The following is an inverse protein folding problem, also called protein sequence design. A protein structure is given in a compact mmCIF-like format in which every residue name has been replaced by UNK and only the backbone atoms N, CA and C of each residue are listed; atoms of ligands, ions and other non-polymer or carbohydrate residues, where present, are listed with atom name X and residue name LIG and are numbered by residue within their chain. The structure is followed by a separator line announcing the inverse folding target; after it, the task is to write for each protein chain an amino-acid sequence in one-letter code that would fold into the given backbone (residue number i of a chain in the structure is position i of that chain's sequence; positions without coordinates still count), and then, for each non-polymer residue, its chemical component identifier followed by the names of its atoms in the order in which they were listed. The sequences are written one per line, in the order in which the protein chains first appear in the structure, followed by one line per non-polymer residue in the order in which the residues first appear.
data_IF_812318943478
#
_entry.id   IF_812318943478
#
_cell.length_a   1.000
_cell.length_b   1.000
_cell.length_c   1.000
_cell.angle_alpha   90.00
_cell.angle_beta   90.00
_cell.angle_gamma   90.00
#
_symmetry.space_group_name_H-M   'P 1'
#
loop_
_entity.id
_entity.type
_entity.pdbx_description
1 polymer ?
#
# COMPACT_ATOMS: atom_id res chain seq x y z
N UNK A 1 32.74 -52.62 13.43
CA UNK A 1 31.98 -51.97 14.19
C UNK A 1 31.86 -50.60 14.87
N UNK A 2 32.82 -50.10 15.40
CA UNK A 2 33.40 -48.67 15.90
C UNK A 2 33.42 -47.82 15.04
N UNK A 3 34.19 -47.94 13.82
CA UNK A 3 34.23 -46.79 12.58
C UNK A 3 32.67 -46.65 12.36
N UNK A 4 31.85 -47.53 11.59
CA UNK A 4 30.84 -47.05 11.48
C UNK A 4 29.65 -46.20 12.24
N UNK A 5 29.63 -46.35 13.55
CA UNK A 5 29.65 -45.55 14.71
C UNK A 5 29.84 -44.16 14.68
N UNK A 6 31.09 -43.62 14.45
CA UNK A 6 31.69 -42.63 14.05
C UNK A 6 31.32 -42.07 12.77
N UNK A 7 31.30 -42.70 11.82
CA UNK A 7 30.72 -42.00 10.65
C UNK A 7 29.68 -41.73 10.73
N UNK A 8 28.49 -42.07 11.13
CA UNK A 8 26.93 -42.29 11.61
C UNK A 8 26.93 -41.12 12.57
N UNK A 9 27.85 -40.95 13.09
CA UNK A 9 27.45 -39.95 14.14
C UNK A 9 28.36 -38.63 13.94
N UNK A 10 29.40 -38.35 12.86
CA UNK A 10 29.94 -37.63 12.51
C UNK A 10 28.39 -36.70 11.03
N UNK A 11 28.17 -37.60 10.15
CA UNK A 11 27.30 -37.30 9.51
C UNK A 11 26.02 -37.03 9.78
N UNK A 12 25.48 -37.56 10.79
CA UNK A 12 24.48 -36.61 11.56
C UNK A 12 24.75 -35.32 12.18
N UNK A 13 25.46 -35.19 12.90
CA UNK A 13 26.50 -33.67 13.42
C UNK A 13 26.35 -32.32 11.91
N UNK A 14 26.82 -32.90 10.90
CA UNK A 14 26.98 -32.09 9.94
C UNK A 14 25.68 -31.54 9.36
N UNK A 15 24.41 -32.40 9.45
CA UNK A 15 22.88 -32.23 8.82
C UNK A 15 22.61 -31.33 10.14
N UNK A 16 22.42 -30.70 11.04
CA UNK A 16 22.27 -29.66 12.22
C UNK A 16 22.77 -28.12 11.83
N UNK A 17 24.24 -28.41 11.00
CA UNK A 17 24.75 -26.81 11.03
C UNK A 17 23.88 -26.02 10.26
N UNK A 18 22.60 -26.36 8.94
CA UNK A 18 21.74 -25.72 7.76
C UNK A 18 20.84 -24.71 8.44
N UNK A 19 21.10 -24.23 9.40
CA UNK A 19 19.56 -22.96 9.78
C UNK A 19 19.92 -22.38 9.86
N UNK A 20 20.91 -21.28 9.98
CA UNK A 20 20.84 -19.92 10.61
C UNK A 20 20.87 -18.36 9.44
N UNK A 21 20.16 -18.78 8.65
CA UNK A 21 20.69 -17.21 7.27
C UNK A 21 19.32 -16.82 7.51
N UNK A 22 18.24 -16.93 8.22
CA UNK A 22 16.60 -16.82 7.92
C UNK A 22 15.77 -15.36 8.87
N UNK A 23 16.60 -15.39 9.76
CA UNK A 23 16.33 -14.18 11.02
C UNK A 23 16.79 -12.44 10.26
N UNK A 24 17.83 -12.32 9.61
CA UNK A 24 18.00 -11.07 9.46
C UNK A 24 16.81 -10.76 8.30
N UNK A 25 16.54 -11.73 7.49
CA UNK A 25 15.37 -10.99 6.25
C UNK A 25 13.73 -10.97 6.06
N UNK A 26 13.94 -11.21 8.22
CA UNK A 26 12.82 -10.79 8.24
C UNK A 26 12.65 -9.80 9.17
N UNK A 27 13.66 -9.12 9.36
CA UNK A 27 13.65 -7.75 10.44
C UNK A 27 13.48 -6.40 8.83
N UNK A 28 12.97 -5.27 9.70
CA UNK A 28 12.78 -4.13 8.69
C UNK A 28 14.06 -3.22 8.95
N UNK A 29 13.80 -2.32 8.17
CA UNK A 29 14.78 -0.96 8.70
C UNK A 29 16.38 -1.45 9.45
N UNK A 30 17.11 -2.00 9.08
CA UNK A 30 18.42 -2.90 9.15
C UNK A 30 19.22 -1.70 8.62
N UNK A 31 21.00 -1.27 9.08
CA UNK A 31 21.49 -0.18 8.59
C UNK A 31 21.16 1.37 9.05
N UNK A 32 20.44 1.66 10.14
CA UNK A 32 19.82 2.75 10.43
C UNK A 32 20.26 3.58 10.51
N UNK A 33 21.74 3.79 10.58
CA UNK A 33 22.88 4.69 10.18
C UNK A 33 22.83 5.73 9.71
N UNK A 34 22.09 5.17 8.12
CA UNK A 34 21.83 6.05 6.83
C UNK A 34 21.01 7.24 6.88
N UNK A 35 20.23 6.68 7.83
CA UNK A 35 18.75 7.82 8.31
C UNK A 35 19.41 8.86 8.89
N UNK A 36 20.12 8.70 10.09
CA UNK A 36 20.89 9.25 11.19
C UNK A 36 21.72 10.48 10.49
N UNK A 37 22.59 10.04 9.51
CA UNK A 37 23.49 10.80 8.92
C UNK A 37 22.72 11.84 7.74
N UNK A 38 21.38 11.24 7.82
CA UNK A 38 20.64 12.27 6.27
C UNK A 38 20.34 13.63 7.21
N UNK A 39 20.90 14.79 7.32
CA UNK A 39 20.21 15.86 7.70
C UNK A 39 18.74 16.70 6.85
N UNK A 40 18.62 16.28 5.63
CA UNK A 40 18.37 17.27 4.91
C UNK A 40 16.22 15.88 4.82
N UNK A 41 15.59 16.29 5.63
CA UNK A 41 14.23 15.47 5.56
C UNK A 41 13.86 16.25 4.29
N UNK A 42 13.05 15.63 3.07
CA UNK A 42 12.01 16.09 2.35
C UNK A 42 10.72 15.91 2.51
N UNK A 43 10.45 17.10 2.74
CA UNK A 43 8.72 17.31 2.98
C UNK A 43 8.29 16.71 1.96
N UNK A 44 7.03 15.27 2.10
CA UNK A 44 6.89 15.09 0.76
C UNK A 44 4.86 15.57 1.27
N UNK A 45 4.94 16.50 -0.22
CA UNK A 45 3.21 16.74 -0.62
C UNK A 45 2.80 16.16 -2.15
N UNK A 46 1.94 15.03 -1.52
CA UNK A 46 0.84 14.93 -2.26
C UNK A 46 0.59 15.69 -3.34
N UNK A 47 0.29 15.02 -4.70
CA UNK A 47 0.27 16.02 -5.78
C UNK A 47 -1.02 15.22 -6.89
N UNK A 48 -2.09 16.29 -6.79
CA UNK A 48 -3.33 16.21 -7.78
C UNK A 48 -3.00 14.94 -9.21
N UNK A 49 -3.56 13.78 -9.41
CA UNK A 49 -3.54 13.16 -10.39
C UNK A 49 -5.02 13.24 -11.29
N UNK A 50 -4.69 12.64 -12.54
CA UNK A 50 -6.33 12.30 -13.00
C UNK A 50 -7.27 10.86 -12.26
N UNK A 51 -8.08 11.47 -12.51
CA UNK A 51 -9.32 10.41 -12.00
C UNK A 51 -9.09 10.40 -10.21
N UNK A 52 -8.69 11.44 -9.76
CA UNK A 52 -8.52 11.90 -8.54
C UNK A 52 -10.09 12.74 -7.95
N UNK A 53 -10.60 12.43 -6.97
CA UNK A 53 -11.68 13.33 -6.19
C UNK A 53 -11.96 14.03 -5.09
N UNK A 54 -12.07 15.49 -6.04
CA UNK A 54 -11.43 16.63 -4.79
C UNK A 54 -12.77 17.12 -4.59
N UNK A 55 -12.90 16.91 -2.91
CA UNK A 55 -13.67 17.83 -2.23
C UNK A 55 -13.52 19.40 -1.83
N UNK A 56 -13.75 20.19 -2.60
CA UNK A 56 -13.89 21.59 -2.04
C UNK A 56 -14.79 22.22 -1.80
N UNK A 57 -14.14 23.13 -0.80
CA UNK A 57 -15.30 23.62 0.43
C UNK A 57 -14.75 25.57 -0.28
N UNK A 58 -15.84 26.03 -0.44
CA UNK A 58 -15.75 28.11 -0.24
C UNK A 58 -16.76 28.35 0.60
N UNK A 59 -15.55 29.42 1.59
CA UNK A 59 -16.39 29.88 2.65
C UNK A 59 -16.02 31.32 3.05
N UNK A 60 -17.03 31.74 2.84
CA UNK A 60 -16.72 33.58 2.91
C UNK A 60 -17.78 33.83 4.40
N UNK A 61 -17.68 34.83 4.87
CA UNK A 61 -18.27 35.46 5.85
C UNK A 61 -20.19 35.69 5.55
N UNK A 62 -20.21 36.22 4.30
CA UNK A 62 -21.24 35.88 3.82
C UNK A 62 -21.74 34.59 3.04
N UNK A 63 -22.49 33.77 3.64
CA UNK A 63 -23.14 32.04 3.30
C UNK A 63 -23.44 32.35 1.61
N UNK A 64 -24.46 33.43 1.59
CA UNK A 64 -25.05 34.05 0.16
C UNK A 64 -23.93 34.13 -1.03
N UNK A 65 -23.05 34.91 -0.67
CA UNK A 65 -21.94 35.22 -1.68
C UNK A 65 -21.58 33.83 -1.99
N UNK A 66 -20.93 32.84 -1.18
CA UNK A 66 -20.48 31.90 -1.76
C UNK A 66 -21.44 30.64 -2.24
N UNK A 67 -22.50 30.62 -2.19
CA UNK A 67 -23.65 30.07 -2.87
C UNK A 67 -23.40 29.61 -4.27
N UNK A 68 -23.44 30.61 -4.85
CA UNK A 68 -23.27 29.98 -6.67
C UNK A 68 -21.95 29.06 -6.59
N UNK A 69 -20.22 29.16 -5.84
CA UNK A 69 -19.84 28.42 -6.26
C UNK A 69 -19.52 27.00 -5.61
N UNK A 70 -20.71 26.72 -4.69
CA UNK A 70 -21.29 25.13 -4.90
C UNK A 70 -21.45 24.17 -5.80
N UNK A 71 -21.59 23.07 -6.25
CA UNK A 71 -21.68 22.54 -6.72
C UNK A 71 -23.02 21.55 -6.53
N UNK A 72 -24.37 22.44 -6.91
CA UNK A 72 -25.95 22.12 -6.64
C UNK A 72 -25.95 20.30 -7.11
N UNK A 73 -26.15 19.39 -6.35
CA UNK A 73 -27.23 18.04 -6.73
C UNK A 73 -28.57 19.10 -7.45
N UNK A 74 -29.06 18.40 -8.22
CA UNK A 74 -30.36 18.41 -8.76
C UNK A 74 -31.07 18.29 -7.59
N UNK A 75 -32.30 18.86 -7.25
CA UNK A 75 -32.91 18.68 -5.85
C UNK A 75 -33.66 17.01 -6.47
N UNK A 76 -33.80 16.47 -5.63
CA UNK A 76 -34.69 15.09 -6.12
C UNK A 76 -35.96 16.20 -5.34
N UNK A 77 -37.21 16.41 -5.82
CA UNK A 77 -38.26 16.59 -5.73
C UNK A 77 -39.02 16.78 -4.11
N UNK A 78 -39.01 17.88 -3.62
CA UNK A 78 -39.86 18.07 -2.53
C UNK A 78 -40.24 16.56 -2.26
N UNK A 79 -40.35 16.53 -0.80
CA UNK A 79 -40.82 15.85 0.28
C UNK A 79 -40.76 14.70 1.48
N UNK A 80 -39.61 15.17 2.18
CA UNK A 80 -38.48 14.27 3.07
C UNK A 80 -37.69 15.29 3.34
N UNK A 81 -38.72 15.59 5.16
CA UNK A 81 -38.08 16.23 6.13
C UNK A 81 -36.77 15.77 6.84
N UNK A 82 -36.23 15.24 5.91
CA UNK A 82 -35.01 14.81 6.85
C UNK A 82 -33.51 15.40 6.62
N UNK A 83 -32.95 15.81 6.99
CA UNK A 83 -31.51 16.53 6.42
C UNK A 83 -30.58 15.81 6.80
N UNK A 84 -30.23 14.74 6.42
CA UNK A 84 -29.19 13.78 6.68
C UNK A 84 -28.53 14.25 5.53
N UNK A 85 -27.67 14.46 4.94
CA UNK A 85 -26.62 14.24 3.97
C UNK A 85 -26.18 12.87 4.00
N UNK A 86 -26.83 11.89 3.30
CA UNK A 86 -26.45 10.75 3.07
C UNK A 86 -25.02 10.58 2.45
N UNK A 87 -24.10 9.80 2.90
CA UNK A 87 -22.71 9.76 2.60
C UNK A 87 -22.80 9.35 0.55
N UNK A 88 -23.97 9.06 -0.36
CA UNK A 88 -23.90 9.10 -1.70
C UNK A 88 -24.27 10.59 -1.77
N UNK A 89 -24.81 11.56 -1.09
CA UNK A 89 -24.72 12.69 -1.85
C UNK A 89 -23.25 13.85 -1.43
N UNK A 90 -22.57 13.09 -0.84
CA UNK A 90 -21.09 13.80 -0.26
C UNK A 90 -19.91 13.17 -1.41
N UNK A 91 -20.79 11.97 -2.15
CA UNK A 91 -19.49 11.23 -3.45
C UNK A 91 -20.12 12.66 -4.66
N UNK A 92 -21.73 13.32 -4.69
CA UNK A 92 -21.90 13.42 -6.11
C UNK A 92 -21.35 14.78 -5.78
N UNK A 93 -20.72 15.93 -4.45
CA UNK A 93 -20.74 16.92 -4.36
C UNK A 93 -18.79 16.85 -4.73
N UNK A 94 -18.13 15.77 -5.01
CA UNK A 94 -16.74 15.90 -5.05
C UNK A 94 -16.71 15.85 -6.42
N UNK A 95 -15.56 16.59 -6.99
CA UNK A 95 -14.91 16.92 -8.38
C UNK A 95 -13.85 16.37 -8.63
N UNK A 96 -14.11 15.83 -9.85
CA UNK A 96 -13.96 14.48 -10.82
C UNK A 96 -12.31 14.83 -11.49
N UNK A 97 -11.24 14.99 -11.15
CA UNK A 97 -10.17 15.39 -11.88
C UNK A 97 -10.22 14.67 -13.45
N UNK A 98 -10.41 15.36 -14.63
CA UNK A 98 -10.49 14.88 -15.69
C UNK A 98 -9.59 14.01 -16.24
N UNK A 99 -8.68 13.23 -17.69
CA UNK A 99 -7.83 12.89 -18.28
C UNK A 99 -6.77 14.03 -18.45
N UNK A 100 -7.31 15.45 -18.87
CA UNK A 100 -6.80 16.32 -19.12
C UNK A 100 -6.13 16.79 -18.24
N UNK A 101 -6.47 16.57 -16.85
CA UNK A 101 -6.47 16.91 -15.38
C UNK A 101 -6.81 18.11 -14.74
N UNK A 102 -7.87 19.02 -15.56
CA UNK A 102 -8.84 19.69 -15.29
C UNK A 102 -10.04 18.92 -14.32
N UNK A 103 -10.59 20.18 -13.39
CA UNK A 103 -11.43 19.87 -12.78
C UNK A 103 -12.83 21.26 -13.69
N UNK A 104 -14.19 20.45 -13.48
CA UNK A 104 -15.10 21.71 -14.12
C UNK A 104 -15.62 22.39 -12.50
N UNK A 105 -14.99 23.60 -12.16
CA UNK A 105 -15.21 24.05 -11.21
C UNK A 105 -16.95 25.30 -11.54
N UNK A 106 -17.97 25.72 -10.62
CA UNK A 106 -18.80 26.40 -10.85
C UNK A 106 -18.60 27.64 -11.27
N UNK A 107 -19.25 28.62 -12.08
CA UNK A 107 -18.61 30.03 -12.34
C UNK A 107 -17.55 30.25 -12.93
N UNK A 108 -16.40 29.66 -12.53
CA UNK A 108 -15.05 29.10 -13.26
C UNK A 108 -14.65 29.08 -14.35
N UNK A 109 -15.76 27.66 -14.34
CA UNK A 109 -15.61 27.19 -15.80
C UNK A 109 -14.50 25.29 -15.28
N UNK A 110 -13.57 25.19 -16.54
CA UNK A 110 -12.41 24.21 -16.35
C UNK A 110 -11.71 24.84 -15.74
N UNK A 111 -10.85 24.09 -14.80
CA UNK A 111 -9.59 24.49 -13.71
C UNK A 111 -8.06 23.60 -14.12
N UNK A 112 -7.16 23.47 -14.79
CA UNK A 112 -6.13 22.92 -14.73
C UNK A 112 -5.44 22.96 -12.69
N UNK A 113 -6.04 21.76 -12.37
CA UNK A 113 -5.43 21.22 -11.32
C UNK A 113 -4.22 20.29 -10.63
N UNK A 114 -4.10 19.63 -11.65
CA UNK A 114 -3.08 18.78 -12.08
C UNK A 114 -1.72 18.76 -11.82
N UNK A 115 -0.95 17.97 -10.96
CA UNK A 115 0.31 18.51 -10.36
C UNK A 115 0.57 19.51 -10.17
N UNK A 116 -0.52 19.81 -8.80
CA UNK A 116 -0.87 20.93 -8.14
C UNK A 116 -0.70 20.68 -6.36
N UNK A 117 -0.24 20.68 -5.52
CA UNK A 117 -0.71 20.26 -4.26
C UNK A 117 -2.21 20.74 -3.90
N UNK A 118 -2.65 20.15 -2.89
CA UNK A 118 -3.69 20.73 -2.18
C UNK A 118 -4.30 22.30 -2.02
N UNK A 119 -2.59 22.24 -1.61
CA UNK A 119 -2.62 23.91 -1.21
C UNK A 119 -2.10 24.92 -2.24
N UNK A 120 -1.49 25.10 -3.16
CA UNK A 120 -1.65 25.37 -4.62
C UNK A 120 -2.86 25.37 -5.15
N UNK A 121 -3.69 24.39 -5.05
CA UNK A 121 -4.90 24.40 -5.55
C UNK A 121 -6.11 25.36 -5.06
N UNK A 122 -5.81 25.57 -3.47
CA UNK A 122 -6.60 26.21 -2.83
C UNK A 122 -5.76 27.77 -3.28
N UNK A 123 -4.96 27.81 -3.34
CA UNK A 123 -4.43 29.54 -3.27
C UNK A 123 -4.58 29.63 -5.02
N UNK A 124 -4.95 29.12 -6.41
CA UNK A 124 -5.21 28.71 -7.12
C UNK A 124 -6.23 29.35 -7.08
N UNK A 125 -7.59 28.49 -6.68
CA UNK A 125 -9.19 28.75 -6.68
C UNK A 125 -9.37 29.83 -5.84
N UNK A 126 -8.57 30.44 -4.85
CA UNK A 126 -8.92 31.60 -3.76
C UNK A 126 -8.82 32.73 -5.38
N UNK A 127 -7.65 32.43 -5.93
CA UNK A 127 -6.94 33.50 -6.76
C UNK A 127 -8.38 33.78 -8.11
N UNK A 128 -9.00 32.85 -8.52
CA UNK A 128 -9.69 33.20 -9.23
C UNK A 128 -11.19 33.44 -9.14
N UNK A 129 -11.58 32.94 -7.40
CA UNK A 129 -12.66 34.23 -6.43
C UNK A 129 -12.43 35.21 -6.31
N UNK A 130 -11.42 35.62 -6.48
CA UNK A 130 -11.37 37.29 -5.94
C UNK A 130 -11.71 38.00 -6.65
N UNK A 131 -11.98 38.25 -7.75
CA UNK A 131 -12.80 38.66 -9.17
C UNK A 131 -14.17 39.15 -8.98
N UNK A 132 -14.95 38.09 -7.83
CA UNK A 132 -16.12 37.47 -8.20
C UNK A 132 -17.09 37.81 -6.28
N UNK A 133 -15.77 37.91 -5.69
CA UNK A 133 -16.10 38.35 -4.27
C UNK A 133 -15.71 39.73 -3.83
N UNK A 134 -16.15 40.33 -2.64
CA UNK A 134 -16.10 41.46 -1.85
C UNK A 134 -15.11 40.86 -1.25
N UNK A 135 -14.64 39.95 -0.27
CA UNK A 135 -13.73 39.58 0.71
C UNK A 135 -12.95 38.08 -0.03
N UNK A 136 -11.79 38.19 0.58
CA UNK A 136 -10.96 36.95 0.19
C UNK A 136 -12.03 35.67 0.61
N UNK A 137 -12.08 34.77 0.00
CA UNK A 137 -12.93 33.17 0.32
C UNK A 137 -11.50 32.31 1.18
N UNK A 138 -11.90 31.95 2.00
CA UNK A 138 -11.57 30.47 3.16
C UNK A 138 -11.90 29.21 2.18
N UNK A 139 -11.04 29.15 0.86
CA UNK A 139 -10.54 27.42 0.27
C UNK A 139 -9.96 26.93 0.84
N UNK A 140 -10.80 25.29 0.94
CA UNK A 140 -10.15 24.02 1.45
C UNK A 140 -10.23 23.16 0.62
N UNK A 141 -9.26 22.27 0.11
CA UNK A 141 -9.18 21.09 -1.07
C UNK A 141 -8.94 20.04 -0.35
N UNK A 142 -9.83 18.96 -0.54
CA UNK A 142 -9.17 17.57 0.07
C UNK A 142 -9.45 16.56 -0.74
N UNK A 143 -8.27 15.50 -1.03
CA UNK A 143 -8.62 14.40 -1.82
C UNK A 143 -9.79 13.03 -0.81
N UNK A 144 -10.41 12.95 -1.72
CA UNK A 144 -11.77 12.30 -0.73
C UNK A 144 -11.66 10.54 -1.34
N UNK A 145 -10.91 9.90 -2.57
CA UNK A 145 -10.99 8.96 -3.06
C UNK A 145 -9.79 7.95 -2.67
N UNK A 146 -8.46 8.74 -1.94
CA UNK A 146 -7.36 8.31 -1.85
C UNK A 146 -7.49 6.75 -1.64
N UNK A 147 -6.60 6.00 -2.23
CA UNK A 147 -6.46 4.60 -1.86
C UNK A 147 -5.96 3.84 -2.80
N UNK A 148 -5.07 2.85 -2.08
CA UNK A 148 -3.85 2.04 -2.49
C UNK A 148 -4.48 0.16 -2.28
N UNK A 149 -3.73 -0.75 -2.96
CA UNK A 149 -3.98 -1.76 -2.76
C UNK A 149 -3.15 -2.62 -2.28
N UNK A 150 -2.88 -3.69 -1.49
CA UNK A 150 -2.28 -4.63 -1.10
C UNK A 150 -1.99 -5.96 -0.98
N UNK A 151 -1.21 -6.68 -2.04
CA UNK A 151 -1.50 -7.98 -2.44
C UNK A 151 -0.08 -8.81 -2.18
N UNK A 152 -0.40 -10.43 -1.85
CA UNK A 152 0.85 -11.39 -1.58
C UNK A 152 0.48 -11.81 -0.39
N UNK A 153 1.82 -12.01 0.06
CA UNK A 153 2.24 -12.83 1.55
C UNK A 153 1.99 -11.67 2.51
N UNK A 154 0.90 -11.20 2.94
CA UNK A 154 0.46 -10.44 3.60
C UNK A 154 -0.78 -10.70 4.80
N UNK A 155 -1.16 -10.29 5.75
CA UNK A 155 -2.12 -10.56 6.78
C UNK A 155 -3.51 -10.55 6.53
N UNK A 156 -3.88 -9.60 5.55
CA UNK A 156 -5.10 -9.17 5.15
C UNK A 156 -4.84 -8.74 4.15
N UNK A 157 -4.84 -8.93 2.45
CA UNK A 157 -4.39 -8.97 1.33
C UNK A 157 -5.99 -7.96 0.52
N UNK A 158 -6.07 -6.45 0.39
CA UNK A 158 -7.01 -5.72 -0.13
C UNK A 158 -6.90 -4.42 -0.65
N UNK A 159 -8.35 -3.95 -1.08
CA UNK A 159 -8.19 -2.32 -1.52
C UNK A 159 -8.29 -1.88 -0.40
N UNK A 160 -7.66 -0.74 0.34
CA UNK A 160 -7.78 0.08 1.49
C UNK A 160 -7.96 1.26 1.20
N UNK A 161 -8.85 2.34 1.75
CA UNK A 161 -8.92 3.50 1.74
C UNK A 161 -8.39 4.17 2.45
N UNK A 162 -8.63 5.54 2.77
CA UNK A 162 -7.85 6.71 3.98
C UNK A 162 -7.94 8.08 3.57
N UNK A 163 -8.53 8.38 4.62
CA UNK A 163 -8.41 10.25 4.49
C UNK A 163 -7.34 10.84 4.96
N UNK A 164 -6.14 10.54 4.76
CA UNK A 164 -4.58 10.90 5.32
C UNK A 164 -4.55 11.33 3.78
N UNK A 165 -3.44 12.42 4.15
CA UNK A 165 -3.10 13.28 3.05
C UNK A 165 -1.94 12.60 2.43
N UNK A 166 -0.88 11.16 2.86
CA UNK A 166 -0.32 10.45 2.36
C UNK A 166 -0.01 9.36 3.27
N UNK A 167 0.62 8.23 2.65
CA UNK A 167 0.86 6.74 3.12
C UNK A 167 1.70 6.41 2.71
N UNK A 168 2.09 6.01 3.82
CA UNK A 168 4.24 5.22 3.79
C UNK A 168 4.02 3.83 3.49
N UNK A 169 4.73 3.41 2.74
CA UNK A 169 4.71 1.85 2.49
C UNK A 169 4.39 0.64 3.70
N UNK A 170 5.24 1.30 5.06
CA UNK A 170 5.13 0.71 6.29
C UNK A 170 3.91 1.01 7.01
N UNK A 171 3.17 1.59 6.44
CA UNK A 171 1.57 2.12 6.85
C UNK A 171 0.52 1.19 5.87
N UNK A 172 0.91 1.40 4.93
CA UNK A 172 -0.09 0.66 3.85
C UNK A 172 -0.16 -0.84 4.41
N UNK A 173 0.87 -1.50 4.74
CA UNK A 173 1.58 -3.15 5.52
C UNK A 173 1.34 -3.25 6.53
N UNK A 174 1.48 -2.62 7.27
CA UNK A 174 0.47 -2.33 8.98
C UNK A 174 -0.91 -2.57 8.53
N UNK A 175 -1.97 -1.58 7.89
CA UNK A 175 -3.37 -1.87 7.46
C UNK A 175 -3.44 -3.06 7.00
N UNK A 176 -2.69 -3.91 6.38
CA UNK A 176 -2.68 -4.58 5.59
C UNK A 176 -2.52 -6.29 6.48
N UNK A 177 -2.13 -5.68 7.97
CA UNK A 177 -2.03 -7.08 8.94
C UNK A 177 -0.63 -7.61 8.65
N UNK A 178 0.24 -6.51 8.05
CA UNK A 178 1.75 -6.76 7.79
C UNK A 178 2.19 -8.05 7.12
N UNK A 179 3.49 -7.69 6.72
CA UNK A 179 4.29 -9.29 5.73
C UNK A 179 4.19 -10.27 6.94
N UNK A 180 3.85 -11.51 6.16
CA UNK A 180 3.96 -12.83 6.70
C UNK A 180 5.67 -13.13 7.21
N UNK A 181 5.76 -14.62 8.10
CA UNK A 181 7.27 -14.85 7.83
C UNK A 181 7.43 -15.52 6.71
N UNK A 182 6.71 -15.89 5.87
CA UNK A 182 6.94 -16.23 4.55
C UNK A 182 6.97 -15.28 3.42
N UNK A 183 6.89 -14.03 3.93
CA UNK A 183 7.19 -13.08 2.60
C UNK A 183 8.46 -12.63 2.08
N UNK A 184 8.45 -12.26 1.45
CA UNK A 184 9.95 -11.38 0.79
C UNK A 184 10.39 -10.20 0.89
N UNK A 185 10.39 -9.61 2.05
CA UNK A 185 10.83 -7.84 2.33
C UNK A 185 12.15 -7.38 1.98
N UNK A 186 12.94 -8.26 1.15
CA UNK A 186 14.15 -7.37 0.50
C UNK A 186 13.70 -6.90 -0.89
N UNK A 187 12.66 -7.35 -1.78
CA UNK A 187 12.27 -7.35 -3.17
C UNK A 187 10.55 -7.42 -3.13
N UNK A 188 9.84 -6.37 -2.07
CA UNK A 188 8.89 -5.85 -2.46
C UNK A 188 7.95 -5.10 -3.55
N UNK A 189 7.08 -5.22 -4.11
CA UNK A 189 7.00 -4.66 -5.43
C UNK A 189 5.98 -3.42 -5.70
N UNK A 190 6.43 -2.63 -5.94
CA UNK A 190 5.15 -1.16 -6.41
C UNK A 190 4.94 -0.99 -7.98
N UNK A 191 3.31 -1.38 -8.04
CA UNK A 191 3.04 -1.37 -9.23
C UNK A 191 1.96 0.51 -9.39
N UNK A 192 2.95 1.30 -10.00
CA UNK A 192 2.34 2.63 -9.89
C UNK A 192 2.05 3.25 -11.58
N UNK A 193 1.17 3.91 -11.74
CA UNK A 193 0.90 4.75 -12.86
C UNK A 193 1.17 5.94 -12.70
N UNK A 194 1.72 6.54 -13.88
CA UNK A 194 2.29 8.08 -14.16
C UNK A 194 1.31 8.71 -14.51
N UNK A 195 1.50 10.09 -14.52
CA UNK A 195 0.20 11.15 -14.72
C UNK A 195 0.22 11.39 -16.32
N UNK A 196 1.23 10.15 -17.12
CA UNK A 196 0.76 9.73 -18.58
C UNK A 196 -0.32 8.58 -18.58
N UNK A 197 -0.42 7.77 -17.53
CA UNK A 197 -0.80 6.40 -17.78
C UNK A 197 -0.04 5.09 -17.89
N UNK A 198 1.37 5.86 -17.82
CA UNK A 198 2.33 4.48 -18.11
C UNK A 198 2.47 3.75 -16.74
N UNK A 199 2.22 2.23 -16.83
CA UNK A 199 2.48 1.76 -15.73
C UNK A 199 3.72 1.12 -15.19
N UNK A 200 4.21 1.34 -14.60
CA UNK A 200 6.08 0.79 -13.72
C UNK A 200 5.62 0.24 -12.61
N UNK A 201 6.96 -1.21 -12.53
CA UNK A 201 7.10 -1.70 -11.57
C UNK A 201 7.88 -1.28 -11.01
N UNK A 202 8.24 -1.27 -9.45
CA UNK A 202 9.41 -0.95 -8.92
C UNK A 202 9.48 -1.76 -7.79
N UNK A 203 10.95 -1.95 -7.10
CA UNK A 203 11.68 -3.00 -6.35
C UNK A 203 11.76 -1.94 -5.35
N UNK A 204 11.56 -2.38 -3.99
CA UNK A 204 11.52 -1.53 -2.49
C UNK A 204 12.81 -2.75 -2.02
N UNK A 205 13.87 -2.76 -1.03
CA UNK A 205 13.93 -2.65 -0.11
C UNK A 205 13.38 -2.79 0.97
N UNK A 206 12.94 -3.38 2.28
CA UNK A 206 12.45 -2.74 3.32
C UNK A 206 12.68 -3.50 4.36
N UNK A 207 14.30 -4.52 4.23
CA UNK A 207 15.46 -5.05 5.30
C UNK A 207 16.10 -4.04 5.18
N UNK A 208 16.37 -2.76 4.67
CA UNK A 208 17.39 -1.66 4.55
C UNK A 208 16.53 -0.24 4.72
N UNK A 209 17.26 0.21 5.90
CA UNK A 209 16.49 1.83 6.35
C UNK A 209 16.72 3.15 4.89
N UNK A 210 17.41 2.61 4.19
CA UNK A 210 17.72 3.95 3.19
C UNK A 210 16.20 3.74 2.21
N UNK A 211 15.13 2.99 2.49
CA UNK A 211 14.07 2.76 1.95
C UNK A 211 13.07 4.15 1.96
N UNK A 212 13.14 4.56 3.33
CA UNK A 212 12.50 5.86 3.72
C UNK A 212 13.22 7.36 3.34
N UNK A 213 13.87 7.00 2.65
CA UNK A 213 14.77 8.29 1.16
C UNK A 213 14.48 8.06 -0.07
N UNK A 214 13.60 6.82 -0.36
CA UNK A 214 13.22 6.45 -1.37
C UNK A 214 11.83 7.08 -2.12
N UNK A 215 12.03 8.12 -3.24
CA UNK A 215 10.75 8.25 -3.90
C UNK A 215 9.45 7.80 -4.02
N UNK A 216 9.21 6.30 -3.60
CA UNK A 216 8.77 5.54 -3.75
C UNK A 216 8.00 5.17 -2.08
N UNK A 217 8.54 5.64 -1.23
CA UNK A 217 8.43 5.68 0.20
C UNK A 217 7.06 5.78 0.84
N UNK A 218 6.19 6.96 0.10
CA UNK A 218 4.99 7.43 0.25
C UNK A 218 4.43 6.71 -1.24
N UNK A 219 3.43 6.08 -1.10
CA UNK A 219 2.17 5.96 -1.85
C UNK A 219 1.27 6.61 -2.41
N UNK A 220 1.37 6.91 -4.10
CA UNK A 220 0.18 7.32 -4.54
C UNK A 220 -0.96 6.53 -4.97
N UNK A 221 -1.95 7.51 -4.97
CA UNK A 221 -3.40 7.39 -5.43
C UNK A 221 -3.66 5.99 -6.28
N UNK A 222 -4.62 4.73 -6.46
CA UNK A 222 -4.40 3.61 -6.75
C UNK A 222 -3.04 3.04 -7.30
N UNK A 223 -1.56 3.10 -6.60
CA UNK A 223 -0.88 2.07 -6.18
C UNK A 223 -1.52 0.61 -5.69
N UNK A 224 -0.38 0.08 -6.52
CA UNK A 224 -0.17 -1.61 -5.95
C UNK A 224 0.84 -2.17 -5.26
N UNK A 225 0.84 -2.39 -4.32
CA UNK A 225 1.88 -2.86 -3.19
C UNK A 225 1.60 -4.63 -3.99
N UNK A 226 2.56 -5.14 -4.35
CA UNK A 226 2.93 -6.65 -4.14
C UNK A 226 3.54 -7.36 -3.29
N UNK A 227 3.31 -8.40 -2.27
CA UNK A 227 4.56 -9.11 -1.42
C UNK A 227 4.43 -10.26 -1.93
N UNK A 228 5.73 -10.82 -1.97
CA UNK A 228 6.21 -11.79 -2.74
C UNK A 228 6.27 -12.37 -1.31
N UNK A 229 5.83 -14.30 -2.15
CA UNK A 229 5.88 -15.25 -0.58
C UNK A 229 7.10 -16.06 -1.22
N UNK A 230 7.86 -16.59 -0.24
CA UNK A 230 9.19 -17.37 -0.35
C UNK A 230 8.98 -18.43 -0.55
N UNK A 231 10.15 -19.18 -1.39
CA UNK A 231 10.21 -20.18 -2.37
C UNK A 231 9.20 -21.51 -1.30
N UNK A 232 9.75 -20.94 0.12
CA UNK A 232 9.78 -22.11 1.50
C UNK A 232 7.68 -22.50 1.50
N UNK A 233 7.27 -21.34 1.40
CA UNK A 233 5.88 -20.88 1.53
C UNK A 233 5.02 -21.84 -0.06
N UNK A 234 5.77 -21.50 -1.15
CA UNK A 234 5.08 -22.66 -2.24
C UNK A 234 5.83 -23.72 -2.24
N UNK A 235 6.38 -24.45 -1.82
CA UNK A 235 7.01 -25.51 -1.52
C UNK A 235 6.01 -26.06 -0.65
N UNK A 236 5.78 -25.82 0.11
CA UNK A 236 4.87 -26.21 1.59
C UNK A 236 3.27 -26.66 0.92
N UNK A 237 2.83 -25.59 0.08
CA UNK A 237 1.50 -25.94 -0.40
C UNK A 237 1.54 -26.65 -1.64
N UNK A 238 2.60 -27.07 -2.39
CA UNK A 238 3.20 -28.07 -3.67
C UNK A 238 3.07 -29.74 -2.89
N UNK A 239 3.60 -29.77 -1.45
CA UNK A 239 4.60 -31.15 -0.46
C UNK A 239 2.98 -32.09 -0.43
N UNK A 240 1.52 -31.14 -0.26
CA UNK A 240 1.02 -31.21 0.67
C UNK A 240 -0.18 -32.82 0.80
N UNK A 241 0.25 -33.60 -0.46
CA UNK A 241 -0.69 -34.43 -1.13
C UNK A 241 0.67 -35.87 -1.06
N UNK A 242 1.55 -35.92 -2.24
CA UNK A 242 2.33 -36.91 -2.39
C UNK A 242 3.78 -37.47 -1.26
N UNK A 243 4.17 -36.03 -0.59
CA UNK A 243 5.35 -36.45 -0.17
C UNK A 243 4.88 -37.18 1.53
N UNK A 244 3.89 -36.81 2.10
CA UNK A 244 3.82 -37.84 3.20
C UNK A 244 3.07 -39.10 2.76
N UNK A 245 3.18 -39.50 1.82
CA UNK A 245 3.32 -40.66 1.57
C UNK A 245 4.20 -41.82 1.27
N UNK A 246 5.31 -40.99 0.96
CA UNK A 246 7.06 -41.21 0.43
C UNK A 246 7.62 -41.40 2.03
N UNK A 247 7.17 -40.46 2.32
CA UNK A 247 7.89 -40.33 4.10
C UNK A 247 7.23 -41.66 4.93
N UNK A 248 6.29 -41.49 4.97
CA UNK A 248 5.20 -42.82 5.62
C UNK A 248 6.06 -44.36 5.05
N UNK A 249 5.75 -44.66 4.00
CA UNK A 249 6.55 -45.44 2.70
C UNK A 249 8.09 -46.43 3.22
N UNK A 250 8.84 -44.69 3.48
CA UNK A 250 10.19 -45.12 4.07
C UNK A 250 10.11 -45.38 5.66
N UNK A 251 9.61 -45.25 6.16
CA UNK A 251 9.19 -45.53 7.28
C UNK A 251 9.06 -46.58 7.78
N UNK A 252 7.75 -47.14 6.61
CA UNK A 252 7.67 -48.34 7.09
C UNK A 252 9.12 -49.61 6.40
N UNK A 253 9.43 -49.30 5.55
CA UNK A 253 10.34 -50.07 5.15
C UNK A 253 11.86 -49.91 6.18
N UNK A 254 12.06 -48.82 6.98
CA UNK A 254 13.10 -48.69 7.75
C UNK A 254 12.64 -49.50 9.41
N UNK A 255 11.31 -49.69 9.45
CA UNK A 255 10.69 -50.20 10.33
C UNK A 255 11.06 -51.77 10.32
N UNK A 256 10.85 -52.29 9.29
CA UNK A 256 10.67 -53.55 9.29
C UNK A 256 12.33 -54.32 8.75
N UNK A 257 13.23 -53.27 8.26
CA UNK A 257 14.60 -53.78 8.09
C UNK A 257 14.91 -53.74 9.48
N UNK A 258 14.72 -52.79 10.37
CA UNK A 258 15.42 -52.89 11.59
C UNK A 258 14.71 -53.98 12.44
N UNK A 259 13.57 -54.87 12.23
CA UNK A 259 12.85 -56.38 12.76
C UNK A 259 13.74 -57.31 12.08
N UNK A 260 13.58 -57.32 11.00
CA UNK A 260 14.75 -58.25 10.28
C UNK A 260 15.67 -58.65 10.73
N UNK A 261 16.73 -57.15 11.13
CA UNK A 261 18.10 -57.46 11.93
C UNK A 261 17.71 -57.86 13.03
N UNK A 262 16.98 -57.60 13.88
CA UNK A 262 16.51 -57.83 15.08
C UNK A 262 16.77 -59.67 15.53
N UNK A 263 15.98 -60.28 14.58
CA UNK A 263 15.39 -61.45 14.35
C UNK A 263 16.63 -62.32 13.69
N UNK A 264 17.05 -61.62 13.16
CA UNK A 264 18.24 -62.42 12.46
C UNK A 264 19.76 -62.56 12.94
N UNK A 265 20.02 -61.82 14.33
CA UNK A 265 21.05 -62.02 15.62
C UNK A 265 20.48 -63.44 16.88
#
# INVERSE_FOLDING_TARGET
MKIHKVVCMLTLSTLLVSGCTSYQKSLYLQNEQVLNESLEGQLYDFRIMPKDELTILVSTTDPEASAPFYRKIGQSKEGSSNNTVGMQDAKLLAYLVDNQGCIDFPVLGSLKVMGLTNRECEALIREKLQPYLKEIPNVTVRTSNYKFSVLGEVGHPGTYTTDAEKVTIFEALAQAGDMTLFSVRDDVQLLREDSTGVRRVYHLNLTEADVAQSPYFYLQQNDVVYVKPTKAKVRTNTFNSNSSMWITLLSIVTSITSLVLAISK
#
